data_IF_274782882615
#
_entry.id   IF_274782882615
#
_cell.length_a   1.000
_cell.length_b   1.000
_cell.length_c   1.000
_cell.angle_alpha   90.00
_cell.angle_beta   90.00
_cell.angle_gamma   90.00
#
_symmetry.space_group_name_H-M   'P 1'
#
loop_
_entity.id
_entity.type
_entity.pdbx_description
1 polymer ?
#
# COMPACT_ATOMS: atom_id res chain seq x y z
N UNK A 1 -4.55 5.22 24.70
CA UNK A 1 -3.69 4.60 23.93
C UNK A 1 -2.65 5.37 24.31
N UNK A 2 -1.49 4.90 23.72
CA UNK A 2 0.39 5.07 23.77
C UNK A 2 -0.14 5.88 22.30
N UNK A 3 0.46 7.64 22.06
CA UNK A 3 0.76 8.53 20.68
C UNK A 3 1.72 7.64 19.80
N UNK A 4 1.01 6.41 18.52
CA UNK A 4 2.45 6.12 18.28
C UNK A 4 2.77 6.72 16.84
N UNK A 5 4.25 6.94 16.59
CA UNK A 5 4.54 7.08 15.11
C UNK A 5 4.85 6.11 14.05
N UNK A 6 4.01 6.53 13.17
CA UNK A 6 3.69 5.50 12.46
C UNK A 6 4.43 5.96 10.78
N UNK A 7 5.76 5.06 10.44
CA UNK A 7 6.13 5.76 8.83
C UNK A 7 5.73 4.45 7.50
N UNK A 8 4.83 5.16 6.96
CA UNK A 8 4.96 4.04 5.57
C UNK A 8 5.53 4.40 4.57
N UNK A 9 6.51 3.01 4.04
CA UNK A 9 7.12 3.09 3.02
C UNK A 9 6.65 2.33 1.73
N UNK A 10 6.77 3.06 0.31
CA UNK A 10 6.32 2.45 -0.49
C UNK A 10 7.09 3.34 -1.97
N UNK A 11 6.81 2.72 -3.24
CA UNK A 11 7.66 3.17 -4.23
C UNK A 11 6.67 5.02 -4.59
N UNK A 12 5.81 5.13 -4.99
CA UNK A 12 5.03 5.97 -5.33
C UNK A 12 3.69 6.19 -4.70
N UNK A 13 2.69 7.72 -4.60
CA UNK A 13 1.42 7.66 -4.62
C UNK A 13 0.50 7.91 -5.82
N UNK A 14 1.19 7.32 -6.94
CA UNK A 14 0.33 7.24 -8.08
C UNK A 14 -1.35 6.45 -7.77
N UNK A 15 -1.93 6.32 -8.85
CA UNK A 15 -3.08 5.61 -8.88
C UNK A 15 -2.85 3.90 -8.98
N UNK A 16 -3.35 3.63 -7.93
CA UNK A 16 -3.59 2.13 -7.02
C UNK A 16 -3.88 1.76 -5.70
N UNK A 17 -4.32 0.66 -5.91
CA UNK A 17 -4.67 -0.23 -4.49
C UNK A 17 -3.49 -0.16 -3.56
N UNK A 18 -2.30 0.01 -3.55
CA UNK A 18 -1.55 0.30 -2.29
C UNK A 18 -1.10 1.54 -2.11
N UNK A 19 -1.35 2.52 -3.08
CA UNK A 19 -1.23 3.92 -2.89
C UNK A 19 -2.51 4.91 -2.28
N UNK A 20 -3.55 4.21 -2.87
CA UNK A 20 -4.86 4.42 -1.98
C UNK A 20 -4.87 3.57 -0.62
N UNK A 21 -4.67 2.59 -0.31
CA UNK A 21 -4.62 2.18 0.75
C UNK A 21 -3.60 2.56 1.68
N UNK A 22 -2.66 3.48 1.29
CA UNK A 22 -1.74 4.19 1.69
C UNK A 22 -2.11 5.74 2.51
N UNK A 23 -2.77 5.98 1.56
CA UNK A 23 -3.66 7.43 1.52
C UNK A 23 -4.59 7.34 2.84
N UNK A 24 -5.42 6.26 2.74
CA UNK A 24 -6.52 6.07 4.05
C UNK A 24 -6.40 5.76 5.38
N UNK A 25 -5.18 4.80 5.19
CA UNK A 25 -4.70 4.20 6.25
C UNK A 25 -3.82 5.58 7.11
N UNK A 26 -3.33 6.42 6.21
CA UNK A 26 -2.69 7.46 6.40
C UNK A 26 -3.71 8.79 7.45
N UNK A 27 -4.93 8.35 6.58
CA UNK A 27 -6.38 9.44 7.74
C UNK A 27 -6.49 8.83 8.88
N UNK A 28 -6.51 7.38 8.92
CA UNK A 28 -7.38 6.53 10.06
C UNK A 28 -5.98 6.78 10.94
N UNK A 29 -4.82 6.65 10.63
CA UNK A 29 -4.02 6.98 12.51
C UNK A 29 -4.02 8.09 12.60
N UNK A 30 -4.11 8.97 11.75
CA UNK A 30 -3.93 10.80 12.28
C UNK A 30 -5.53 10.72 13.12
N UNK A 31 -6.89 10.29 12.42
CA UNK A 31 -8.37 10.61 13.30
C UNK A 31 -8.22 9.79 14.34
N UNK A 32 -7.50 8.96 14.70
CA UNK A 32 -7.08 7.60 15.98
C UNK A 32 -5.67 8.67 16.90
N UNK A 33 -5.24 9.79 16.64
CA UNK A 33 -4.29 10.84 17.58
C UNK A 33 -3.12 9.94 17.03
N UNK A 34 -2.47 9.41 16.21
CA UNK A 34 -1.30 8.80 16.01
C UNK A 34 -0.77 9.76 14.91
N UNK A 35 0.46 9.59 14.83
CA UNK A 35 1.35 10.37 13.79
C UNK A 35 1.98 9.48 12.82
N UNK A 36 1.40 10.17 11.68
CA UNK A 36 1.42 9.28 9.99
C UNK A 36 2.67 10.23 9.42
N UNK A 37 3.41 9.41 8.79
CA UNK A 37 4.72 9.65 8.08
C UNK A 37 4.67 8.56 7.03
N UNK A 38 4.47 9.71 5.64
CA UNK A 38 4.55 8.42 4.26
C UNK A 38 6.06 8.99 3.53
N UNK A 39 6.56 8.16 3.25
CA UNK A 39 8.09 8.26 2.66
C UNK A 39 7.83 7.29 1.15
N UNK A 40 8.10 8.00 0.11
CA UNK A 40 7.32 7.85 -1.47
C UNK A 40 8.28 8.84 -2.28
N UNK A 41 8.52 8.30 -3.38
CA UNK A 41 8.79 9.62 -4.50
C UNK A 41 7.90 10.18 -4.72
N UNK A 42 6.78 10.51 -4.21
CA UNK A 42 5.37 11.49 -4.27
C UNK A 42 4.30 10.75 -5.15
N UNK A 43 3.69 11.90 -5.26
CA UNK A 43 2.28 11.22 -6.36
C UNK A 43 1.19 12.09 -6.36
N UNK A 44 0.00 11.78 -7.04
CA UNK A 44 -1.34 12.32 -7.07
C UNK A 44 -1.70 13.21 -5.53
N UNK A 45 -1.66 11.59 -4.63
CA UNK A 45 -1.91 11.58 -3.08
C UNK A 45 -0.76 11.99 -2.51
N UNK A 46 -0.24 12.79 -2.43
CA UNK A 46 0.74 13.98 -1.72
C UNK A 46 0.21 14.42 -1.02
N UNK A 47 -0.67 15.40 -1.62
CA UNK A 47 -1.65 16.43 -1.07
C UNK A 47 -2.59 15.68 -0.04
N UNK A 48 -3.50 14.81 -0.56
CA UNK A 48 -4.46 14.23 0.26
C UNK A 48 -3.64 13.71 1.83
N UNK A 49 -2.19 13.60 1.74
CA UNK A 49 -2.03 13.05 2.98
C UNK A 49 -1.73 14.31 4.00
N UNK A 50 -1.28 15.26 3.22
CA UNK A 50 -0.46 16.40 4.09
C UNK A 50 -1.92 17.12 4.69
N UNK A 51 -3.11 17.40 3.51
CA UNK A 51 -4.06 17.87 3.88
C UNK A 51 -4.75 16.85 5.38
N UNK A 52 -4.67 15.38 5.23
CA UNK A 52 -5.35 15.05 6.14
C UNK A 52 -4.45 14.95 7.59
N UNK A 53 -3.27 16.05 7.28
CA UNK A 53 -2.49 15.94 8.91
C UNK A 53 -1.31 14.64 8.95
N UNK A 54 -1.36 14.34 8.10
CA UNK A 54 0.16 13.54 7.75
C UNK A 54 1.28 14.21 7.24
N UNK A 55 2.37 13.65 7.45
CA UNK A 55 3.64 13.93 6.79
C UNK A 55 4.19 13.43 5.47
N UNK A 56 4.43 14.02 4.64
CA UNK A 56 4.87 12.97 3.48
C UNK A 56 6.27 13.62 3.16
N UNK A 57 7.66 12.55 3.08
CA UNK A 57 8.78 12.75 2.98
C UNK A 57 8.81 12.37 1.40
N UNK A 58 9.18 12.63 0.89
CA UNK A 58 9.85 12.28 -0.72
C UNK A 58 11.24 12.02 -0.88
N UNK A 59 11.33 11.12 -1.18
CA UNK A 59 12.59 10.10 -1.63
C UNK A 59 12.90 8.64 -2.78
N UNK A 60 13.22 9.14 -3.78
CA UNK A 60 12.91 7.86 -4.56
C UNK A 60 13.12 6.68 -4.15
N UNK A 61 12.44 6.21 -3.39
CA UNK A 61 12.54 4.39 -3.06
C UNK A 61 11.78 3.61 -4.28
N UNK A 62 11.88 4.03 -5.32
CA UNK A 62 10.91 3.29 -6.38
C UNK A 62 12.10 2.69 -7.05
N UNK A 63 13.17 3.32 -7.44
CA UNK A 63 14.17 2.85 -8.41
C UNK A 63 15.10 1.53 -7.52
N UNK A 64 15.42 0.52 -8.92
CA UNK A 64 15.96 -0.70 -8.84
C UNK A 64 17.55 -0.02 -9.09
N UNK A 65 18.12 -0.02 -8.02
CA UNK A 65 19.81 0.95 -8.83
C UNK A 65 20.71 0.15 -8.08
N UNK A 66 21.37 -0.27 -8.20
CA UNK A 66 22.90 -0.34 -6.96
C UNK A 66 22.57 1.24 -6.02
N UNK A 67 22.55 2.27 -6.68
CA UNK A 67 22.36 4.03 -5.82
C UNK A 67 21.51 3.69 -5.13
N UNK A 68 20.73 2.84 -5.28
CA UNK A 68 19.33 2.63 -4.17
C UNK A 68 20.01 1.68 -2.65
N UNK A 69 21.31 1.79 -2.59
CA UNK A 69 21.83 1.47 -1.43
C UNK A 69 22.46 2.65 -0.09
N UNK A 70 22.66 3.69 -1.32
CA UNK A 70 22.66 5.24 -0.91
C UNK A 70 21.78 6.14 -0.04
N UNK A 71 20.16 5.64 -0.49
CA UNK A 71 19.30 6.07 -0.02
C UNK A 71 19.07 5.12 1.24
N UNK A 72 19.69 4.23 1.53
CA UNK A 72 19.81 3.60 3.13
C UNK A 72 20.06 4.40 3.99
N UNK A 73 21.17 5.13 3.90
CA UNK A 73 21.87 6.08 4.47
C UNK A 73 21.04 7.24 4.97
N UNK A 74 20.24 7.71 4.07
CA UNK A 74 19.17 9.07 3.75
C UNK A 74 17.86 8.52 4.99
N UNK A 75 17.41 7.56 4.33
CA UNK A 75 16.24 6.50 5.34
C UNK A 75 17.00 6.56 6.75
N UNK A 76 17.82 5.97 6.97
CA UNK A 76 18.89 5.90 8.08
C UNK A 76 18.50 7.39 9.34
N UNK A 77 18.95 7.96 8.52
CA UNK A 77 19.16 9.44 9.23
C UNK A 77 17.64 10.33 9.66
N UNK A 78 16.51 9.77 8.72
CA UNK A 78 15.17 9.95 8.43
C UNK A 78 14.60 9.49 9.81
N UNK A 79 15.11 8.08 10.24
CA UNK A 79 14.84 7.35 11.13
C UNK A 79 14.88 7.95 12.47
N UNK A 80 16.36 8.18 12.73
CA UNK A 80 17.39 8.59 13.75
C UNK A 80 16.76 10.20 14.14
N UNK A 81 16.08 10.95 13.22
CA UNK A 81 15.07 12.42 13.66
C UNK A 81 14.41 12.21 14.02
N UNK A 82 13.60 10.99 13.38
CA UNK A 82 11.82 11.00 13.52
C UNK A 82 11.63 10.04 14.19
N UNK A 83 12.36 9.08 14.72
CA UNK A 83 12.03 7.94 16.10
C UNK A 83 10.48 7.57 15.87
N UNK A 84 10.36 6.50 15.00
CA UNK A 84 9.09 5.83 14.38
C UNK A 84 9.04 4.82 15.55
N UNK A 85 8.12 4.93 16.07
CA UNK A 85 7.50 3.25 16.82
C UNK A 85 7.50 2.13 16.05
N UNK A 86 6.46 2.40 14.37
CA UNK A 86 6.61 1.27 13.72
C UNK A 86 7.54 2.05 12.24
N UNK A 87 7.34 1.17 11.41
CA UNK A 87 7.91 1.37 9.99
C UNK A 87 7.14 0.00 9.76
N UNK A 88 6.34 0.59 8.54
CA UNK A 88 5.36 -0.43 7.91
C UNK A 88 5.91 -0.34 6.23
N UNK A 89 6.69 -1.25 5.74
CA UNK A 89 6.71 -1.55 4.38
C UNK A 89 5.47 -1.67 3.31
N UNK A 90 5.55 -1.44 2.62
CA UNK A 90 4.41 -1.61 1.74
C UNK A 90 4.74 -2.52 0.07
N UNK A 91 6.19 -2.02 -0.67
CA UNK A 91 6.73 -3.08 -0.97
C UNK A 91 8.16 -3.21 -1.23
N UNK A 92 8.54 -4.32 -2.11
CA UNK A 92 9.66 -5.18 -2.20
C UNK A 92 11.00 -4.25 -2.11
N UNK A 93 11.15 -3.24 -2.87
CA UNK A 93 12.05 -2.19 -3.00
C UNK A 93 12.67 -1.47 -1.95
N UNK A 94 11.35 -0.91 -1.78
CA UNK A 94 11.61 0.40 -0.43
C UNK A 94 11.95 -0.84 0.56
N UNK A 95 11.28 -2.23 0.93
CA UNK A 95 11.60 -3.05 1.81
C UNK A 95 13.63 -3.50 2.07
N UNK A 96 13.66 -3.67 0.77
CA UNK A 96 15.60 -3.56 0.47
C UNK A 96 16.03 -2.31 1.34
N UNK A 97 15.77 -1.30 0.88
CA UNK A 97 16.41 -0.18 1.72
C UNK A 97 16.45 0.12 2.93
N UNK A 98 15.36 -0.47 3.26
CA UNK A 98 14.35 -0.40 4.73
C UNK A 98 15.36 -0.85 5.55
N UNK A 99 15.49 -2.70 5.09
CA UNK A 99 16.49 -3.47 5.51
C UNK A 99 18.08 -2.94 5.66
N UNK A 100 18.29 -2.41 4.93
CA UNK A 100 19.66 -1.47 5.08
C UNK A 100 20.36 -0.49 5.90
N UNK A 101 18.57 0.23 5.76
CA UNK A 101 19.15 1.77 7.01
C UNK A 101 18.68 0.96 8.20
N UNK A 102 18.06 0.08 8.93
CA UNK A 102 17.32 -0.18 9.87
C UNK A 102 18.54 -1.02 10.48
N UNK A 103 19.14 -1.58 10.01
CA UNK A 103 20.58 -2.99 10.49
C UNK A 103 21.62 -2.06 11.21
N UNK A 104 21.54 -0.69 10.48
CA UNK A 104 22.05 0.26 11.24
C UNK A 104 22.05 1.39 12.56
N UNK A 105 20.76 1.03 12.63
CA UNK A 105 19.97 1.66 13.55
C UNK A 105 20.31 1.02 15.43
N UNK A 106 20.42 2.09 16.48
CA UNK A 106 20.53 1.37 17.80
C UNK A 106 18.99 1.19 17.91
N UNK A 107 18.74 2.11 18.10
CA UNK A 107 17.32 1.94 18.64
C UNK A 107 16.33 1.47 17.27
N UNK A 108 16.06 0.35 17.34
CA UNK A 108 14.85 -0.37 15.96
C UNK A 108 13.28 0.10 16.49
N UNK A 109 12.64 0.50 15.18
CA UNK A 109 11.26 0.81 15.47
C UNK A 109 10.46 -1.07 15.19
N UNK A 110 9.46 -1.17 15.95
CA UNK A 110 8.44 -2.53 15.03
C UNK A 110 8.61 -2.46 13.76
N UNK A 111 9.02 -3.63 12.90
CA UNK A 111 9.03 -3.93 11.70
C UNK A 111 7.60 -4.23 11.11
N UNK A 112 6.83 -3.64 10.28
CA UNK A 112 5.65 -4.48 9.79
C UNK A 112 5.72 -4.44 7.96
N UNK A 113 5.38 -5.86 7.24
CA UNK A 113 5.37 -5.53 6.02
C UNK A 113 3.32 -5.92 5.33
N UNK A 114 3.27 -5.69 4.28
CA UNK A 114 1.98 -5.64 3.83
C UNK A 114 2.13 -6.87 2.56
N UNK A 115 1.67 -8.40 2.16
CA UNK A 115 1.58 -8.82 1.11
C UNK A 115 0.70 -8.40 0.72
N UNK A 116 0.66 -7.37 -0.57
CA UNK A 116 -0.49 -7.25 -1.76
C UNK A 116 -0.76 -7.84 -2.77
N UNK A 117 -0.67 -9.49 -2.79
CA UNK A 117 -0.68 -10.49 -3.78
C UNK A 117 0.26 -11.66 -3.84
N UNK A 118 0.20 -12.09 -5.06
CA UNK A 118 1.10 -13.12 -4.93
C UNK A 118 2.58 -12.48 -5.25
N UNK A 119 3.62 -13.01 -5.15
CA UNK A 119 4.75 -12.04 -5.79
C UNK A 119 5.51 -13.62 -6.90
N UNK A 120 5.73 -12.93 -8.07
CA UNK A 120 6.36 -14.07 -9.28
C UNK A 120 8.33 -14.47 -8.75
N UNK A 121 8.59 -13.71 -7.97
CA UNK A 121 10.02 -13.76 -7.72
C UNK A 121 10.39 -14.03 -6.29
N UNK A 122 10.41 -15.13 -5.85
CA UNK A 122 10.38 -15.65 -4.22
C UNK A 122 11.62 -14.58 -3.64
N UNK A 123 12.79 -14.85 -3.79
CA UNK A 123 14.15 -14.95 -3.37
C UNK A 123 13.98 -13.11 -3.56
N UNK A 124 13.56 -12.63 -4.88
CA UNK A 124 14.07 -11.09 -4.24
C UNK A 124 12.75 -10.39 -3.36
N UNK A 125 11.16 -11.30 -3.23
CA UNK A 125 10.36 -10.98 -2.29
C UNK A 125 10.44 -11.53 -0.57
N UNK A 126 11.55 -12.44 -0.91
CA UNK A 126 11.70 -12.68 0.73
C UNK A 126 11.80 -11.52 1.61
N UNK A 127 12.59 -10.50 1.11
CA UNK A 127 12.84 -9.16 2.28
C UNK A 127 11.26 -8.32 2.59
N UNK A 128 10.44 -9.04 2.15
CA UNK A 128 8.84 -8.36 2.73
C UNK A 128 8.92 -9.43 4.30
N UNK A 129 9.11 -10.44 4.13
CA UNK A 129 9.04 -11.36 5.31
C UNK A 129 10.14 -11.21 5.97
N UNK A 130 11.02 -10.34 6.14
CA UNK A 130 12.60 -9.94 7.45
C UNK A 130 11.64 -8.70 7.98
N UNK A 131 10.24 -8.92 9.07
CA UNK A 131 10.12 -7.91 9.48
C UNK A 131 9.31 -9.10 10.88
N UNK A 132 9.20 -8.20 11.39
CA UNK A 132 8.73 -8.54 12.80
C UNK A 132 7.03 -9.14 12.93
N UNK A 133 6.43 -9.11 11.85
CA UNK A 133 4.73 -9.10 11.99
C UNK A 133 4.48 -8.59 10.82
N UNK A 134 3.82 -9.55 9.75
CA UNK A 134 3.04 -9.57 8.14
C UNK A 134 2.06 -9.21 8.22
N UNK A 135 1.72 -8.80 7.78
CA UNK A 135 -0.11 -8.34 7.12
C UNK A 135 -0.40 -8.89 5.42
N UNK A 136 -0.97 -10.21 5.74
CA UNK A 136 -1.87 -10.46 4.04
C UNK A 136 -2.72 -10.06 4.20
N UNK A 137 -3.18 -9.62 2.30
CA UNK A 137 -4.40 -9.23 2.49
C UNK A 137 -5.72 -10.35 2.30
N UNK A 138 -5.67 -11.55 2.24
CA UNK A 138 -6.47 -12.26 2.11
C UNK A 138 -5.94 -13.63 2.61
N UNK A 139 -6.66 -14.62 2.36
CA UNK A 139 -6.21 -16.46 3.56
C UNK A 139 -5.23 -16.82 2.10
N UNK A 140 -5.57 -16.65 1.11
CA UNK A 140 -4.70 -17.09 -0.12
C UNK A 140 -3.22 -16.22 -0.22
N UNK A 141 -3.43 -15.09 0.37
CA UNK A 141 -2.19 -14.74 0.82
C UNK A 141 -1.16 -15.13 1.99
N UNK A 142 -2.18 -15.48 2.85
CA UNK A 142 -1.68 -16.05 4.06
C UNK A 142 -1.03 -17.24 3.83
N UNK A 143 -1.71 -17.80 3.19
CA UNK A 143 -1.18 -19.89 2.76
C UNK A 143 -0.15 -19.78 1.87
N UNK A 144 -0.16 -19.03 0.53
CA UNK A 144 1.25 -18.30 -0.30
C UNK A 144 2.04 -17.91 1.14
N UNK A 145 2.37 -17.07 1.56
CA UNK A 145 3.53 -16.64 2.56
C UNK A 145 4.18 -17.89 3.17
N UNK A 146 2.99 -18.70 4.25
CA UNK A 146 3.41 -19.66 4.83
C UNK A 146 4.26 -20.82 4.07
N UNK A 147 3.30 -21.00 2.86
CA UNK A 147 4.18 -22.11 1.70
C UNK A 147 5.84 -21.70 1.19
N UNK A 148 5.90 -20.73 0.39
CA UNK A 148 6.93 -19.95 -0.03
C UNK A 148 7.77 -19.57 0.98
N UNK A 149 7.56 -18.39 2.17
CA UNK A 149 8.59 -17.67 3.11
C UNK A 149 8.55 -18.66 4.08
N UNK A 150 8.08 -19.40 4.72
CA UNK A 150 8.21 -20.18 5.65
C UNK A 150 7.73 -19.47 7.07
N UNK A 151 7.28 -18.21 7.12
CA UNK A 151 7.01 -18.14 8.31
C UNK A 151 5.41 -18.69 9.38
N UNK A 152 5.79 -18.15 10.55
CA UNK A 152 4.72 -19.33 11.43
C UNK A 152 3.57 -18.32 10.93
N UNK A 153 2.06 -18.95 11.95
CA UNK A 153 0.70 -18.04 11.67
C UNK A 153 0.71 -17.82 12.55
N UNK A 154 1.24 -17.53 13.27
CA UNK A 154 1.34 -15.86 14.93
C UNK A 154 2.14 -14.99 13.90
N UNK A 155 3.13 -15.21 13.39
CA UNK A 155 3.71 -13.72 12.65
C UNK A 155 2.91 -13.04 11.49
N UNK A 156 1.63 -13.58 11.25
CA UNK A 156 0.94 -13.14 10.56
C UNK A 156 -0.96 -13.24 10.42
N UNK A 157 -1.15 -11.98 10.20
CA UNK A 157 -2.32 -11.17 10.58
C UNK A 157 -3.18 -11.19 9.38
N UNK A 158 -4.17 -11.64 9.08
CA UNK A 158 -4.93 -11.49 7.43
C UNK A 158 -6.01 -10.56 8.49
N UNK A 159 -5.81 -9.08 7.33
CA UNK A 159 -6.44 -8.04 7.06
C UNK A 159 -6.78 -8.01 5.83
N UNK A 160 -8.24 -8.05 5.40
CA UNK A 160 -9.23 -8.04 4.16
C UNK A 160 -8.51 -6.20 3.55
N UNK A 161 -8.80 -5.70 2.32
CA UNK A 161 -8.75 -4.78 1.99
C UNK A 161 -10.01 -4.07 2.04
N UNK A 162 -10.43 -2.89 3.15
CA UNK A 162 -11.41 -2.39 2.92
C UNK A 162 -11.95 -0.83 1.94
N UNK A 163 -12.90 -0.22 1.80
CA UNK A 163 -13.14 0.50 1.30
C UNK A 163 -14.12 1.36 1.81
N UNK A 164 -14.17 2.95 1.49
CA UNK A 164 -14.96 3.70 2.60
C UNK A 164 -16.46 3.42 2.18
N UNK A 165 -17.17 3.03 3.28
CA UNK A 165 -18.69 3.09 2.77
C UNK A 165 -19.34 4.62 2.39
N UNK A 166 -18.89 5.43 2.61
CA UNK A 166 -19.74 6.94 2.15
C UNK A 166 -19.30 6.82 0.88
N UNK A 167 -18.40 6.29 0.15
CA UNK A 167 -17.58 6.40 -0.98
C UNK A 167 -18.78 5.40 -2.06
N UNK A 168 -18.36 4.40 -1.25
CA UNK A 168 -18.91 2.76 -2.56
C UNK A 168 -19.88 2.72 -1.37
N UNK A 169 -21.06 3.33 -1.49
CA UNK A 169 -22.71 2.74 -1.04
C UNK A 169 -23.64 1.96 -2.04
N UNK A 170 -24.53 1.19 -1.44
CA UNK A 170 -25.59 0.76 -2.39
C UNK A 170 -26.80 1.65 -2.95
N UNK A 171 -26.37 3.10 -2.68
CA UNK A 171 -27.82 4.39 -3.20
C UNK A 171 -27.75 4.51 -4.34
N UNK A 172 -28.64 4.74 -4.54
CA UNK A 172 -28.95 5.18 -6.15
C UNK A 172 -28.11 5.98 -6.66
N UNK A 173 -27.55 5.90 -8.06
CA UNK A 173 -26.61 6.85 -8.36
C UNK A 173 -27.48 8.03 -9.01
N UNK A 174 -27.10 9.11 -8.85
CA UNK A 174 -27.86 10.67 -9.17
C UNK A 174 -28.43 10.43 -10.62
N UNK A 175 -29.79 11.22 -10.34
CA UNK A 175 -30.00 11.58 -11.61
C UNK A 175 -29.62 12.17 -13.12
N UNK A 176 -28.34 13.27 -12.24
CA UNK A 176 -27.57 13.69 -13.22
C UNK A 176 -26.14 13.30 -13.70
N UNK A 177 -25.78 11.92 -12.86
CA UNK A 177 -24.81 11.51 -13.58
C UNK A 177 -25.70 10.49 -14.27
N UNK A 178 -26.35 9.60 -14.14
CA UNK A 178 -27.01 8.61 -15.20
C UNK A 178 -27.25 9.88 -16.21
N UNK A 179 -27.69 10.72 -16.40
CA UNK A 179 -28.29 11.27 -17.36
C UNK A 179 -27.03 11.84 -18.51
N UNK A 180 -25.83 11.63 -17.71
CA UNK A 180 -24.57 12.34 -18.57
C UNK A 180 -23.62 10.84 -18.99
N UNK A 181 -24.19 9.87 -17.92
CA UNK A 181 -23.58 8.52 -18.76
C UNK A 181 -24.46 8.48 -20.08
N UNK A 182 -25.99 8.46 -20.19
CA UNK A 182 -26.19 7.92 -21.02
C UNK A 182 -26.35 8.54 -21.97
N UNK A 183 -26.06 10.36 -21.70
CA UNK A 183 -25.36 10.91 -23.13
C UNK A 183 -24.17 10.34 -23.92
N UNK A 184 -23.11 10.10 -23.60
CA UNK A 184 -22.06 9.81 -23.70
C UNK A 184 -22.36 7.91 -24.01
N UNK A 185 -22.79 7.29 -23.28
CA UNK A 185 -22.61 5.85 -23.47
C UNK A 185 -24.44 5.35 -23.97
N UNK A 186 -25.20 5.76 -24.80
CA UNK A 186 -27.11 5.46 -25.28
C UNK A 186 -26.82 3.81 -25.50
N UNK A 187 -26.31 3.52 -26.08
CA UNK A 187 -25.96 1.80 -25.77
C UNK A 187 -26.18 0.97 -24.48
N UNK A 188 -26.09 2.11 -23.41
CA UNK A 188 -26.11 0.96 -22.05
C UNK A 188 -27.81 1.42 -21.46
N UNK A 189 -28.30 1.98 -21.78
CA UNK A 189 -29.91 2.70 -21.63
C UNK A 189 -30.55 1.63 -21.09
N UNK A 190 -31.32 0.94 -19.97
CA UNK A 190 -32.05 -0.33 -19.59
C UNK A 190 -31.04 -1.65 -20.31
N UNK A 191 -29.70 -1.32 -20.25
CA UNK A 191 -29.27 -2.93 -19.64
C UNK A 191 -28.40 -2.63 -18.86
N UNK A 192 -28.01 -4.26 -18.45
CA UNK A 192 -27.55 -5.03 -17.50
C UNK A 192 -25.83 -4.47 -17.58
N UNK A 193 -25.28 -3.79 -17.21
CA UNK A 193 -23.66 -3.74 -17.62
C UNK A 193 -22.84 -4.40 -16.23
N UNK A 194 -22.03 -5.00 -17.23
CA UNK A 194 -20.97 -5.70 -16.61
C UNK A 194 -20.15 -4.63 -17.01
N UNK A 195 -18.84 -4.88 -15.41
CA UNK A 195 -17.92 -3.82 -16.02
C UNK A 195 -16.73 -5.04 -15.28
N UNK A 196 -15.65 -4.87 -15.49
CA UNK A 196 -14.20 -4.63 -15.10
C UNK A 196 -13.32 -3.74 -15.29
N UNK A 197 -13.21 -3.06 -14.20
CA UNK A 197 -12.57 -1.83 -13.33
C UNK A 197 -10.74 -2.38 -13.23
N UNK A 198 -10.39 -2.61 -14.00
CA UNK A 198 -8.62 -3.36 -14.16
C UNK A 198 -7.91 -2.42 -15.03
N UNK A 199 -6.33 -2.47 -14.97
CA UNK A 199 -5.36 -1.95 -16.04
C UNK A 199 -5.24 -2.77 -17.27
N UNK A 200 -5.47 -3.11 -18.20
CA UNK A 200 -5.48 -3.65 -19.09
C UNK A 200 -3.89 -4.22 -19.44
N UNK A 201 -3.88 -5.36 -19.24
CA UNK A 201 -3.09 -6.48 -19.16
C UNK A 201 -3.52 -7.79 -19.03
N UNK A 202 -2.30 -8.63 -19.62
CA UNK A 202 -2.80 -10.40 -19.69
C UNK A 202 -3.07 -11.00 -18.86
N UNK A 203 -2.98 -10.60 -17.69
CA UNK A 203 -2.69 -11.39 -16.11
C UNK A 203 -3.97 -11.35 -15.51
N UNK A 204 -4.78 -9.67 -16.42
CA UNK A 204 -5.78 -9.60 -15.48
C UNK A 204 -7.27 -9.98 -15.70
N UNK A 205 -7.16 -11.19 -16.78
CA UNK A 205 -8.36 -11.53 -17.01
C UNK A 205 -9.40 -11.03 -18.06
N UNK A 206 -9.07 -10.21 -19.07
CA UNK A 206 -9.92 -9.44 -19.76
C UNK A 206 -10.67 -10.42 -21.03
N UNK A 207 -9.65 -10.95 -21.72
CA UNK A 207 -9.91 -12.22 -22.57
C UNK A 207 -11.02 -12.90 -21.79
N UNK A 208 -10.89 -13.64 -21.08
CA UNK A 208 -11.76 -14.37 -20.37
C UNK A 208 -13.30 -13.24 -19.72
N UNK A 209 -12.97 -12.01 -20.08
CA UNK A 209 -14.08 -11.76 -19.65
C UNK A 209 -15.14 -10.80 -20.50
N UNK A 210 -14.31 -10.94 -21.68
CA UNK A 210 -15.05 -10.76 -23.39
C UNK A 210 -15.84 -11.36 -23.92
N UNK A 211 -14.86 -12.86 -23.65
CA UNK A 211 -15.56 -14.51 -23.84
C UNK A 211 -16.94 -14.88 -23.44
#
# INVERSE_FOLDING_TARGET
MSNLKVIQLLPELNIGGVERGTKDFSKALIEKGHKSIVISNGGIFENDIVENGGKHIKLPVHKKSLFSFFLSKKLKKIYEHEKPDIVHVRSRMPAWINYFAIKKLTDKPILISTFHGLYSTPIYSQIMSKVDHTIAISKTVKDYIISTYKLSEDQITTIPRGCDPEVFNKDELSPLWLNEWYKEYPQTKNKIILTLPTRISEWKGIDSFID
#
